data_IF_395143956626
#
_entry.id   IF_395143956626
#
_cell.length_a   1.000
_cell.length_b   1.000
_cell.length_c   1.000
_cell.angle_alpha   90.00
_cell.angle_beta   90.00
_cell.angle_gamma   90.00
#
_symmetry.space_group_name_H-M   'P 1'
#
loop_
_entity.id
_entity.type
_entity.pdbx_description
1 polymer ?
#
# COMPACT_ATOMS: atom_id res chain seq x y z
N UNK A 1 -7.56 -2.33 14.69
CA UNK A 1 -8.06 -3.82 14.92
C UNK A 1 -7.09 -5.13 15.61
N UNK A 2 -7.95 -5.31 16.63
CA UNK A 2 -7.33 -6.26 17.78
C UNK A 2 -7.25 -7.31 16.95
N UNK A 3 -8.02 -8.03 16.59
CA UNK A 3 -8.08 -9.17 16.25
C UNK A 3 -9.05 -9.19 14.65
N UNK A 4 -8.86 -10.54 13.77
CA UNK A 4 -9.47 -10.64 12.49
C UNK A 4 -8.94 -9.75 11.18
N UNK A 5 -9.96 -9.72 10.29
CA UNK A 5 -9.75 -8.93 8.50
C UNK A 5 -11.09 -8.18 8.59
N UNK A 6 -10.51 -6.82 7.72
CA UNK A 6 -11.45 -5.99 7.59
C UNK A 6 -11.00 -5.30 5.88
N UNK A 7 -12.12 -4.69 5.09
CA UNK A 7 -11.93 -3.94 4.15
C UNK A 7 -12.26 -2.58 4.43
N UNK A 8 -11.56 -1.60 3.95
CA UNK A 8 -11.71 -0.31 3.63
C UNK A 8 -12.19 -0.05 2.53
N UNK A 9 -13.59 0.02 2.54
CA UNK A 9 -14.39 0.12 0.80
C UNK A 9 -14.64 1.13 1.26
N UNK A 10 -15.13 1.81 -1.05
CA UNK A 10 -15.77 2.87 -0.82
C UNK A 10 -16.46 2.58 -2.05
N UNK A 11 -17.69 3.59 -2.02
CA UNK A 11 -19.01 3.27 -2.73
C UNK A 11 -18.93 4.58 -3.74
N UNK A 12 -18.67 4.18 -5.38
CA UNK A 12 -18.84 5.55 -5.89
C UNK A 12 -19.82 5.69 -6.24
N UNK A 13 -20.59 7.18 -7.15
CA UNK A 13 -22.00 7.23 -7.26
C UNK A 13 -22.86 6.27 -8.20
N UNK A 14 -22.27 4.90 -8.85
CA UNK A 14 -23.42 4.51 -9.69
C UNK A 14 -23.52 2.94 -8.39
N UNK A 15 -22.87 3.07 -7.46
CA UNK A 15 -23.12 2.01 -7.10
C UNK A 15 -21.77 1.14 -6.90
N UNK A 16 -20.29 0.97 -7.38
CA UNK A 16 -19.43 0.54 -7.44
C UNK A 16 -18.56 0.22 -6.27
N UNK A 17 -18.54 -0.82 -5.78
CA UNK A 17 -17.86 -1.22 -4.81
C UNK A 17 -15.97 -1.19 -5.01
N UNK A 18 -14.87 -0.24 -4.42
CA UNK A 18 -13.66 -0.10 -4.53
C UNK A 18 -13.01 -0.53 -3.08
N UNK A 19 -12.17 -1.67 -3.25
CA UNK A 19 -11.52 -1.87 -2.13
C UNK A 19 -9.94 -1.04 -1.99
N UNK A 20 -10.61 -0.13 -1.02
CA UNK A 20 -8.96 0.63 -1.17
C UNK A 20 -8.19 0.11 -0.43
N UNK A 21 -8.12 -0.37 1.04
CA UNK A 21 -7.09 -1.21 2.02
C UNK A 21 -7.62 -2.28 2.50
N UNK A 22 -7.01 -2.90 2.53
CA UNK A 22 -7.02 -4.39 3.73
C UNK A 22 -6.50 -4.67 4.97
N UNK A 23 -6.80 -4.60 5.99
CA UNK A 23 -6.43 -4.39 7.19
C UNK A 23 -6.68 -5.91 8.29
N UNK A 24 -5.62 -5.77 8.42
CA UNK A 24 -5.41 -7.17 9.69
C UNK A 24 -4.85 -6.87 11.10
N UNK A 25 -4.76 -8.13 12.01
CA UNK A 25 -4.54 -7.74 13.10
C UNK A 25 -3.01 -6.47 12.97
N UNK A 26 -3.67 -5.36 14.41
CA UNK A 26 -2.76 -4.25 13.79
C UNK A 26 -2.98 -2.95 12.94
N UNK A 27 -3.73 -3.33 12.38
CA UNK A 27 -4.55 -2.40 11.10
C UNK A 27 -5.35 -1.03 11.80
N UNK A 28 -4.95 -0.08 11.43
CA UNK A 28 -5.64 1.23 12.03
C UNK A 28 -6.86 2.08 10.66
N UNK A 29 -7.55 1.92 11.40
CA UNK A 29 -8.46 3.03 9.89
C UNK A 29 -9.13 3.83 10.85
N UNK A 30 -9.94 5.22 9.63
CA UNK A 30 -10.58 6.29 10.58
C UNK A 30 -9.74 7.45 10.52
N UNK A 31 -8.38 7.13 10.71
CA UNK A 31 -7.09 8.16 10.77
C UNK A 31 -7.37 9.70 10.00
N UNK A 32 -7.65 9.22 8.68
CA UNK A 32 -7.49 10.16 7.89
C UNK A 32 -9.17 10.87 7.86
N UNK A 33 -10.13 10.12 8.39
CA UNK A 33 -11.62 11.07 8.72
C UNK A 33 -11.39 11.98 9.94
N UNK A 34 -10.69 11.45 10.86
CA UNK A 34 -10.72 12.01 12.59
C UNK A 34 -9.45 13.55 11.54
N UNK A 35 -9.12 13.53 10.99
CA UNK A 35 -7.56 14.56 10.80
C UNK A 35 -8.59 15.78 10.00
N UNK A 36 -9.14 15.10 9.16
CA UNK A 36 -9.77 15.71 7.33
C UNK A 36 -10.92 16.95 7.56
N UNK A 37 -11.91 16.18 8.57
CA UNK A 37 -12.95 16.65 8.75
C UNK A 37 -14.11 16.20 7.03
N UNK A 38 -13.66 15.45 6.49
CA UNK A 38 -14.10 15.30 4.85
C UNK A 38 -15.29 14.84 5.07
N UNK A 39 -16.22 15.40 5.09
CA UNK A 39 -17.58 15.38 4.79
C UNK A 39 -17.72 14.46 3.35
N UNK A 40 -18.71 13.66 3.41
CA UNK A 40 -19.72 13.25 2.25
C UNK A 40 -18.98 11.77 1.54
N UNK A 41 -17.83 11.06 2.06
CA UNK A 41 -17.25 10.00 1.20
C UNK A 41 -17.92 8.86 1.87
N UNK A 42 -18.43 8.11 0.90
CA UNK A 42 -19.49 6.67 1.36
C UNK A 42 -18.09 5.82 1.57
N UNK A 43 -17.37 5.72 2.71
CA UNK A 43 -16.32 5.19 3.01
C UNK A 43 -17.20 4.24 4.24
N UNK A 44 -16.72 2.72 4.02
CA UNK A 44 -17.23 1.90 5.18
C UNK A 44 -16.31 0.43 5.24
N UNK A 45 -16.05 0.61 6.44
CA UNK A 45 -15.10 -0.99 6.94
C UNK A 45 -15.76 -2.22 6.86
N UNK A 46 -15.52 -2.96 6.44
CA UNK A 46 -16.66 -4.41 6.13
C UNK A 46 -15.31 -5.43 6.86
N UNK A 47 -16.13 -6.45 7.63
CA UNK A 47 -15.20 -7.61 8.25
C UNK A 47 -15.38 -8.08 7.38
N UNK A 48 -14.31 -9.07 7.22
CA UNK A 48 -14.02 -10.29 6.25
C UNK A 48 -14.71 -11.83 7.53
N UNK A 49 -15.08 -11.69 8.35
CA UNK A 49 -15.56 -12.24 9.60
C UNK A 49 -15.42 -11.93 10.88
N UNK A 50 -15.52 -12.81 11.56
CA UNK A 50 -15.45 -12.27 13.41
C UNK A 50 -14.19 -11.50 13.19
N UNK A 51 -14.30 -9.88 13.88
CA UNK A 51 -13.97 -9.06 14.40
C UNK A 51 -13.74 -8.45 15.50
N UNK A 52 -12.30 -8.03 16.20
CA UNK A 52 -12.31 -7.35 17.54
C UNK A 52 -12.05 -6.12 17.07
N UNK A 53 -12.36 -4.70 17.79
CA UNK A 53 -11.96 -3.64 16.97
C UNK A 53 -12.14 -2.88 18.21
N UNK A 54 -11.01 -1.79 18.46
CA UNK A 54 -10.81 -0.75 19.49
C UNK A 54 -10.65 0.39 18.60
N UNK A 55 -11.86 1.04 19.38
CA UNK A 55 -12.23 2.71 19.14
C UNK A 55 -12.04 3.27 19.91
N UNK A 56 -11.14 4.42 19.23
CA UNK A 56 -10.37 5.32 20.60
C UNK A 56 -11.15 6.90 19.58
N UNK A 57 -11.47 7.89 20.73
CA UNK A 57 -12.15 9.15 20.70
C UNK A 57 -11.12 9.76 20.66
N UNK A 58 -10.58 10.68 19.11
CA UNK A 58 -9.89 11.69 18.55
C UNK A 58 -9.46 12.60 19.67
N UNK A 59 -10.43 13.28 20.40
CA UNK A 59 -10.42 14.13 21.83
C UNK A 59 -9.36 13.54 22.67
N UNK A 60 -9.63 12.01 22.94
CA UNK A 60 -8.39 12.24 23.61
C UNK A 60 -7.26 11.82 23.74
N UNK A 61 -7.07 11.35 21.90
CA UNK A 61 -5.63 11.25 21.59
C UNK A 61 -4.55 12.49 21.76
N UNK A 62 -5.95 13.73 21.12
CA UNK A 62 -5.05 15.09 21.07
C UNK A 62 -5.26 15.90 22.60
N UNK A 63 -5.72 15.25 23.94
CA UNK A 63 -6.13 15.89 24.48
C UNK A 63 -4.41 15.61 25.55
N UNK A 64 -3.31 16.37 25.81
CA UNK A 64 -2.45 16.65 26.00
C UNK A 64 -2.21 16.35 27.92
N UNK A 65 -1.77 15.41 28.00
CA UNK A 65 -1.82 14.62 29.65
C UNK A 65 -0.51 16.05 30.53
N UNK A 66 -1.39 16.62 31.63
CA UNK A 66 -0.89 17.68 32.23
C UNK A 66 0.08 16.89 32.76
N UNK A 67 1.05 15.66 32.64
CA UNK A 67 2.11 15.06 33.16
C UNK A 67 2.87 14.33 32.26
N UNK A 68 3.20 15.10 30.61
CA UNK A 68 3.53 14.53 29.60
C UNK A 68 3.65 13.00 29.53
N UNK A 69 3.34 12.20 29.78
CA UNK A 69 2.90 11.11 30.32
C UNK A 69 3.74 10.14 29.51
N UNK A 70 4.83 9.34 29.25
CA UNK A 70 5.01 8.53 27.93
C UNK A 70 4.38 7.93 27.82
N UNK A 71 3.17 7.36 28.11
CA UNK A 71 1.82 6.46 27.11
C UNK A 71 1.59 7.58 25.93
N UNK A 72 1.41 8.45 26.35
CA UNK A 72 0.50 9.35 25.66
C UNK A 72 1.85 9.45 24.37
N UNK A 73 3.31 10.02 24.88
CA UNK A 73 3.93 10.51 23.71
C UNK A 73 3.89 8.93 22.90
N UNK A 74 4.07 8.06 22.88
CA UNK A 74 4.25 6.54 22.18
C UNK A 74 3.12 6.58 21.32
N UNK A 75 1.84 7.22 22.35
CA UNK A 75 0.64 6.92 21.51
C UNK A 75 0.81 8.18 19.89
N UNK A 76 0.91 8.72 20.27
CA UNK A 76 0.94 10.15 19.28
C UNK A 76 2.55 9.69 18.30
N UNK A 77 3.47 9.33 18.73
CA UNK A 77 4.46 8.79 17.95
C UNK A 77 4.18 7.39 16.83
N UNK A 78 3.88 6.57 17.55
CA UNK A 78 2.77 5.97 16.49
C UNK A 78 2.30 6.15 15.30
N UNK A 79 1.08 7.04 15.78
CA UNK A 79 0.59 7.10 15.06
C UNK A 79 0.70 7.80 13.90
N UNK A 80 2.00 9.15 14.29
CA UNK A 80 2.81 9.44 13.13
C UNK A 80 3.24 7.97 12.12
N UNK A 81 3.96 7.82 12.76
CA UNK A 81 4.78 6.73 11.62
C UNK A 81 3.83 5.80 11.38
N UNK A 82 2.56 5.23 11.79
CA UNK A 82 1.40 4.70 10.53
C UNK A 82 0.99 5.63 9.50
N UNK A 83 0.65 7.29 9.46
CA UNK A 83 0.33 8.12 8.90
C UNK A 83 1.51 8.38 7.69
N UNK A 84 3.12 8.47 8.16
CA UNK A 84 3.54 8.61 7.39
C UNK A 84 4.04 7.71 6.54
N UNK A 85 3.69 6.12 7.04
CA UNK A 85 3.99 4.90 6.57
C UNK A 85 2.52 4.71 5.10
N UNK A 86 1.70 4.97 5.35
CA UNK A 86 0.79 5.29 4.62
C UNK A 86 0.43 6.61 3.52
N UNK A 87 1.19 7.58 3.97
CA UNK A 87 2.03 9.04 2.92
C UNK A 87 2.68 7.53 2.16
N UNK A 88 3.87 7.21 2.21
CA UNK A 88 4.65 6.63 1.42
C UNK A 88 4.74 5.58 0.70
N UNK A 89 3.30 4.45 1.08
CA UNK A 89 2.46 3.85 0.43
C UNK A 89 2.33 3.96 -1.08
N UNK A 90 0.86 5.32 -0.44
CA UNK A 90 0.30 6.06 -1.52
C UNK A 90 1.23 6.70 -2.34
N UNK A 91 2.57 7.55 -2.33
CA UNK A 91 3.53 7.77 -3.27
C UNK A 91 4.09 6.97 -3.96
N UNK A 92 4.55 5.80 -3.40
CA UNK A 92 4.77 4.74 -4.21
C UNK A 92 3.83 4.31 -5.38
N UNK A 93 2.53 3.79 -5.20
CA UNK A 93 1.96 3.70 -5.89
C UNK A 93 1.46 4.67 -7.12
N UNK A 94 1.37 6.17 -6.71
CA UNK A 94 1.58 7.15 -8.05
C UNK A 94 2.87 7.00 -8.85
N UNK A 95 3.81 6.91 -8.57
CA UNK A 95 5.07 6.56 -8.56
C UNK A 95 4.84 5.64 -9.68
N UNK A 96 4.52 4.53 -9.33
CA UNK A 96 4.08 3.19 -10.33
C UNK A 96 2.96 3.68 -11.26
N UNK A 97 1.68 4.24 -11.07
CA UNK A 97 0.80 4.64 -12.08
C UNK A 97 1.17 5.99 -13.13
N UNK A 98 2.13 6.50 -12.39
CA UNK A 98 3.16 7.59 -13.67
C UNK A 98 3.34 7.21 -14.68
N UNK A 99 3.69 5.75 -14.44
CA UNK A 99 4.61 5.05 -15.87
C UNK A 99 3.78 4.39 -16.66
N UNK A 100 4.36 5.22 -17.69
CA UNK A 100 3.28 5.08 -18.92
C UNK A 100 2.85 3.51 -20.12
N UNK A 101 3.96 3.04 -19.90
CA UNK A 101 3.74 1.70 -19.99
C UNK A 101 3.40 0.47 -19.02
N UNK A 102 2.80 -0.72 -19.71
CA UNK A 102 2.63 -1.68 -18.72
C UNK A 102 4.00 -2.09 -18.03
N UNK A 103 5.11 -2.77 -19.09
CA UNK A 103 6.57 -2.98 -18.65
C UNK A 103 7.21 -1.87 -18.07
N UNK A 104 6.75 -0.70 -17.79
CA UNK A 104 7.53 0.17 -17.15
C UNK A 104 6.88 0.54 -15.83
N UNK A 105 6.36 0.03 -15.46
CA UNK A 105 4.90 0.01 -14.25
C UNK A 105 5.46 -1.10 -13.31
N UNK A 106 5.54 -2.23 -14.51
CA UNK A 106 6.11 -3.44 -13.73
C UNK A 106 7.54 -3.28 -13.02
N UNK A 107 8.46 -2.79 -13.99
CA UNK A 107 10.27 -2.65 -13.58
C UNK A 107 9.95 -1.58 -12.36
N UNK A 108 9.32 -0.32 -12.04
CA UNK A 108 9.09 0.42 -11.27
C UNK A 108 8.86 -0.26 -9.78
N UNK A 109 7.59 -0.98 -10.00
CA UNK A 109 6.98 -1.73 -8.80
C UNK A 109 8.40 -2.49 -8.13
N UNK A 110 8.69 -3.37 -9.40
CA UNK A 110 9.86 -4.64 -8.81
C UNK A 110 10.96 -3.64 -8.09
N UNK A 111 11.31 -2.60 -8.99
CA UNK A 111 12.73 -2.23 -8.20
C UNK A 111 12.31 -1.36 -6.54
N UNK A 112 10.81 -1.11 -6.85
CA UNK A 112 10.85 -0.79 -4.91
C UNK A 112 10.60 -1.73 -4.24
N UNK A 113 10.23 -2.90 -4.77
CA UNK A 113 10.00 -4.24 -3.66
C UNK A 113 11.58 -4.39 -3.28
N UNK A 114 12.75 -4.42 -4.37
CA UNK A 114 13.67 -5.23 -4.36
C UNK A 114 15.07 -4.02 -3.55
N UNK A 115 14.37 -2.69 -3.46
CA UNK A 115 14.69 -1.88 -2.43
C UNK A 115 14.52 -1.93 -0.90
N UNK A 116 13.41 -2.48 -0.90
CA UNK A 116 12.52 -2.76 0.54
C UNK A 116 13.01 -4.03 0.91
N UNK A 117 13.51 -4.94 0.12
CA UNK A 117 14.44 -6.43 0.56
C UNK A 117 15.86 -6.02 0.42
N UNK A 118 16.10 -5.05 0.26
CA UNK A 118 17.77 -4.67 0.59
C UNK A 118 18.43 -5.72 -0.30
N UNK A 119 17.95 -6.05 -1.68
CA UNK A 119 18.70 -6.97 -2.61
C UNK A 119 17.72 -7.15 -3.87
N UNK A 120 17.77 -8.30 -5.04
CA UNK A 120 17.69 -8.09 -5.90
C UNK A 120 16.73 -9.15 -6.17
N UNK A 121 16.54 -10.12 -5.02
CA UNK A 121 15.20 -10.43 -5.02
C UNK A 121 14.15 -10.06 -4.04
N UNK A 122 12.77 -10.48 -4.25
CA UNK A 122 11.83 -9.90 -3.75
C UNK A 122 10.43 -11.37 -3.47
N UNK A 123 9.48 -10.80 -2.58
CA UNK A 123 8.53 -12.16 -2.84
C UNK A 123 7.33 -10.67 -3.01
N UNK A 124 6.26 -11.41 -3.86
CA UNK A 124 5.26 -10.29 -4.24
C UNK A 124 4.61 -10.47 -3.13
N UNK A 125 3.99 -9.31 -1.98
CA UNK A 125 3.00 -9.19 -1.34
C UNK A 125 1.55 -9.63 -1.62
N UNK A 126 1.13 -10.36 -2.57
CA UNK A 126 -0.30 -10.43 -3.56
C UNK A 126 0.10 -11.14 -4.19
N UNK A 127 -1.09 -11.89 -4.73
CA UNK A 127 -1.25 -12.27 -5.75
C UNK A 127 -1.33 -11.80 -7.03
N UNK A 128 -0.88 -12.14 -8.43
CA UNK A 128 -0.75 -11.75 -9.69
C UNK A 128 -2.62 -11.06 -10.36
N UNK A 129 -2.92 -11.26 -9.91
CA UNK A 129 -4.39 -10.66 -10.04
C UNK A 129 -4.49 -9.43 -8.95
N UNK A 130 -3.86 -9.32 -8.08
CA UNK A 130 -4.23 -8.05 -7.24
C UNK A 130 -2.52 -6.68 -7.76
N UNK A 131 -1.97 -7.93 -8.23
CA UNK A 131 -0.85 -6.79 -8.93
C UNK A 131 -1.49 -6.14 -10.47
N UNK A 132 -2.09 -6.89 -10.98
CA UNK A 132 -3.06 -6.34 -11.95
C UNK A 132 -3.82 -4.94 -11.42
N UNK A 133 -4.72 -5.11 -11.20
CA UNK A 133 -5.63 -4.04 -10.00
C UNK A 133 -4.70 -3.28 -9.14
N UNK A 134 -3.23 -3.44 -8.98
CA UNK A 134 -2.44 -2.39 -8.76
C UNK A 134 -1.78 -1.57 -9.15
N UNK A 135 -1.15 -2.06 -9.98
CA UNK A 135 -0.93 -1.09 -11.56
C UNK A 135 -1.72 -0.69 -12.48
N UNK A 136 -3.25 -1.02 -12.14
CA UNK A 136 -4.04 -0.38 -13.14
C UNK A 136 -4.02 -0.83 -14.83
N UNK A 137 -4.24 -2.65 -14.55
CA UNK A 137 -3.72 -2.48 -15.98
C UNK A 137 -5.13 -3.97 -16.20
N UNK A 138 -5.00 -4.95 -17.17
CA UNK A 138 -5.88 -5.75 -17.61
C UNK A 138 -4.73 -7.13 -17.06
N UNK A 139 -5.31 -7.79 -16.64
CA UNK A 139 -4.26 -8.85 -16.55
C UNK A 139 -3.71 -9.71 -17.35
N UNK A 140 -4.72 -10.08 -18.37
CA UNK A 140 -3.99 -10.58 -19.31
C UNK A 140 -2.68 -10.05 -20.16
N UNK A 141 -3.30 -8.44 -20.57
CA UNK A 141 -1.98 -7.80 -20.77
C UNK A 141 -0.69 -7.90 -19.57
N UNK A 142 -0.85 -7.97 -18.57
CA UNK A 142 -0.16 -7.83 -17.72
C UNK A 142 0.79 -9.18 -17.86
N UNK A 143 -0.11 -10.28 -17.79
CA UNK A 143 0.36 -11.46 -18.02
C UNK A 143 1.33 -11.54 -19.39
N UNK A 144 1.00 -10.99 -20.46
CA UNK A 144 1.91 -11.00 -21.76
C UNK A 144 3.21 -9.96 -21.46
N UNK A 145 3.14 -9.32 -20.55
CA UNK A 145 3.81 -8.46 -20.27
C UNK A 145 5.35 -9.10 -19.52
N UNK A 146 4.75 -9.68 -18.73
CA UNK A 146 6.10 -10.46 -17.76
C UNK A 146 6.33 -11.72 -18.14
N UNK A 147 5.98 -12.28 -19.36
CA UNK A 147 6.19 -13.10 -20.18
C UNK A 147 7.37 -12.98 -21.06
N UNK A 148 6.99 -11.66 -21.74
CA UNK A 148 8.05 -11.02 -22.46
C UNK A 148 9.86 -10.55 -21.64
N UNK A 149 8.90 -10.03 -20.32
CA UNK A 149 9.87 -9.59 -19.48
C UNK A 149 11.08 -10.90 -18.92
N UNK A 150 10.46 -11.67 -19.20
CA UNK A 150 11.36 -12.94 -18.41
C UNK A 150 11.64 -13.64 -19.76
N UNK A 151 11.06 -13.70 -21.13
CA UNK A 151 12.19 -13.61 -22.38
C UNK A 151 12.89 -12.72 -22.73
N UNK A 152 13.26 -11.55 -22.68
CA UNK A 152 13.96 -10.58 -22.25
C UNK A 152 15.43 -10.86 -21.54
N UNK A 153 15.05 -11.87 -20.50
CA UNK A 153 16.18 -12.24 -19.24
C UNK A 153 16.19 -10.63 -18.56
N UNK A 154 15.16 -10.02 -18.04
CA UNK A 154 15.25 -8.82 -17.31
C UNK A 154 14.60 -9.00 -15.83
N UNK A 155 13.66 -10.44 -15.52
CA UNK A 155 13.36 -11.31 -14.83
C UNK A 155 12.88 -12.78 -14.36
N UNK A 156 13.51 -12.95 -13.22
CA UNK A 156 12.78 -14.66 -12.75
C UNK A 156 11.88 -14.25 -11.96
N UNK A 157 10.63 -15.06 -12.11
CA UNK A 157 9.65 -15.16 -11.16
C UNK A 157 9.02 -16.74 -11.15
N UNK A 158 9.27 -17.10 -10.08
CA UNK A 158 8.90 -18.38 -9.71
C UNK A 158 7.89 -18.29 -8.55
N UNK A 159 6.52 -18.86 -8.45
CA UNK A 159 5.96 -18.12 -7.81
C UNK A 159 5.65 -17.14 -7.57
N UNK A 160 5.82 -16.78 -6.11
CA UNK A 160 5.58 -15.59 -6.17
C UNK A 160 7.03 -14.76 -5.84
N UNK A 161 8.35 -15.63 -5.59
CA UNK A 161 10.00 -15.00 -5.83
C UNK A 161 9.88 -14.21 -7.03
N UNK A 162 10.25 -13.24 -6.81
CA UNK A 162 10.66 -11.81 -7.77
C UNK A 162 12.36 -12.36 -7.78
N UNK A 163 13.02 -12.36 -9.53
CA UNK A 163 14.27 -12.14 -9.29
C UNK A 163 14.38 -11.26 -10.07
N UNK A 164 15.32 -9.80 -9.94
CA UNK A 164 15.14 -8.64 -10.45
C UNK A 164 16.85 -9.03 -11.40
N UNK A 165 17.53 -9.40 -12.87
CA UNK A 165 18.33 -9.72 -13.36
C UNK A 165 18.88 -8.42 -13.93
N UNK A 166 18.08 -7.37 -14.34
CA UNK A 166 18.15 -6.23 -15.05
C UNK A 166 19.41 -5.10 -14.01
N UNK A 167 20.44 -4.48 -14.30
CA UNK A 167 20.92 -3.20 -13.55
C UNK A 167 19.95 -2.36 -13.41
N UNK A 168 20.17 -1.91 -12.24
CA UNK A 168 19.48 -0.18 -12.60
C UNK A 168 20.43 0.48 -13.32
N UNK A 169 19.64 1.08 -14.25
CA UNK A 169 20.67 1.85 -15.20
C UNK A 169 20.42 3.21 -14.15
N UNK A 170 22.38 2.94 -13.76
CA UNK A 170 22.53 4.56 -13.39
C UNK A 170 22.08 5.71 -13.73
N UNK A 171 20.62 6.51 -13.30
CA UNK A 171 20.51 7.28 -13.52
C UNK A 171 21.13 8.11 -12.05
N UNK A 172 21.68 7.83 -11.64
CA UNK A 172 22.20 8.90 -10.78
C UNK A 172 23.69 9.56 -11.73
N UNK A 173 22.99 10.75 -12.19
CA UNK A 173 23.38 12.03 -12.50
C UNK A 173 22.53 12.92 -13.47
N UNK A 174 21.88 13.19 -12.46
CA UNK A 174 21.01 14.90 -12.62
C UNK A 174 20.72 15.83 -11.53
N UNK A 175 20.74 15.60 -10.72
CA UNK A 175 20.54 16.79 -9.84
C UNK A 175 22.21 17.46 -8.85
N UNK A 176 22.60 18.01 -9.90
CA UNK A 176 23.34 19.58 -9.53
C UNK A 176 22.48 20.53 -9.83
#
# INVERSE_FOLDING_TARGET
>A
MVRGEAELVRFDCAGTRTILERMETGGVFGELLAFTAALGDSLEVVSAGECEVLFMDYPHIMKRCEKACQHHSRLVENLFRLVAEQARRLSRRVEVLSQRSIRDKLRCYFHILCLESGGRTAVLPFSLSTLADYISTDRSAMMRELKKMREDGLIVLEGRRLTVLEQPRDEERNFR
#
